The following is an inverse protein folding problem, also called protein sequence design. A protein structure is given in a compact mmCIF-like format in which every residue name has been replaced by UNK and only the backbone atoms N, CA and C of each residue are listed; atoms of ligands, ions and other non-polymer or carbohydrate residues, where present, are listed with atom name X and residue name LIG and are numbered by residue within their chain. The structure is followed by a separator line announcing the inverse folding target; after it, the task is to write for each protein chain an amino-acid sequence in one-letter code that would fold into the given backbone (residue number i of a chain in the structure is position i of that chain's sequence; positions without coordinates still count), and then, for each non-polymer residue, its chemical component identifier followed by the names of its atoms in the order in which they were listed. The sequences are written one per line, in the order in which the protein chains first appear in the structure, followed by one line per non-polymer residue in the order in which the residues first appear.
data_IF_391157130292
#
_entry.id   IF_391157130292
#
_cell.length_a   1.000
_cell.length_b   1.000
_cell.length_c   1.000
_cell.angle_alpha   90.00
_cell.angle_beta   90.00
_cell.angle_gamma   90.00
#
_symmetry.space_group_name_H-M   'P 1'
#
loop_
_entity.id
_entity.type
_entity.pdbx_description
1 polymer ?
#
# COMPACT_ATOMS: atom_id res chain seq x y z
N UNK A 1 -19.10 -25.25 11.10
CA UNK A 1 -17.89 -24.07 10.86
C UNK A 1 -15.96 -24.48 10.26
N UNK A 2 -16.25 -25.12 9.23
CA UNK A 2 -14.61 -25.14 8.81
C UNK A 2 -13.66 -24.10 8.91
N UNK A 3 -12.94 -24.55 10.42
CA UNK A 3 -11.62 -23.87 10.51
C UNK A 3 -10.87 -23.33 9.13
N UNK A 4 -10.95 -22.71 8.17
CA UNK A 4 -9.54 -21.89 7.19
C UNK A 4 -8.72 -22.15 7.89
N UNK A 5 -8.08 -23.23 7.73
CA UNK A 5 -6.40 -23.22 7.80
C UNK A 5 -6.20 -22.31 6.76
N UNK A 6 -5.88 -20.97 7.14
CA UNK A 6 -5.14 -20.12 6.68
C UNK A 6 -3.53 -20.88 6.43
N UNK A 7 -2.98 -21.38 4.97
CA UNK A 7 -1.89 -21.87 4.74
C UNK A 7 -0.93 -20.83 5.35
N UNK A 8 -0.27 -21.04 6.67
CA UNK A 8 0.94 -20.50 6.71
C UNK A 8 1.98 -20.05 6.24
N UNK A 9 1.87 -18.89 5.87
CA UNK A 9 2.96 -18.38 4.81
C UNK A 9 3.95 -17.91 5.66
N UNK A 10 4.87 -18.61 6.07
CA UNK A 10 5.70 -18.12 6.93
C UNK A 10 6.40 -17.79 6.26
N UNK A 11 6.74 -16.28 6.30
CA UNK A 11 7.95 -15.24 5.54
C UNK A 11 8.34 -14.49 6.94
N UNK A 12 9.83 -14.42 7.12
CA UNK A 12 9.93 -13.67 8.63
C UNK A 12 11.31 -12.66 8.34
N UNK A 13 10.62 -11.34 7.72
CA UNK A 13 11.10 -10.68 7.25
C UNK A 13 12.37 -9.94 8.14
N UNK A 14 12.49 -9.99 9.57
CA UNK A 14 13.62 -9.83 9.90
C UNK A 14 14.61 -10.57 11.00
N UNK A 15 14.20 -11.88 10.63
CA UNK A 15 14.92 -13.57 11.06
C UNK A 15 16.05 -13.11 9.22
N UNK A 16 15.20 -13.83 8.22
CA UNK A 16 15.69 -13.85 6.73
C UNK A 16 16.18 -12.46 6.20
N UNK A 17 16.54 -11.61 6.54
CA UNK A 17 17.14 -10.46 5.68
C UNK A 17 16.67 -9.81 4.24
N UNK A 18 17.24 -8.61 3.99
CA UNK A 18 16.54 -8.55 2.78
C UNK A 18 17.43 -9.26 1.53
N UNK A 19 16.62 -10.17 0.37
CA UNK A 19 17.26 -11.23 -0.57
C UNK A 19 17.92 -10.03 -1.75
N UNK A 20 19.08 -10.77 -1.85
CA UNK A 20 19.92 -10.42 -2.93
C UNK A 20 19.30 -10.07 -4.08
N UNK A 21 19.50 -8.89 -4.59
CA UNK A 21 18.82 -8.42 -6.07
C UNK A 21 18.67 -9.24 -6.90
N UNK A 22 19.70 -10.05 -7.32
CA UNK A 22 19.63 -11.35 -8.05
C UNK A 22 18.94 -12.13 -8.06
N UNK A 23 18.65 -13.01 -6.79
CA UNK A 23 17.38 -13.41 -6.16
C UNK A 23 15.79 -12.97 -6.69
N UNK A 24 15.91 -11.54 -5.96
CA UNK A 24 14.50 -11.06 -6.16
C UNK A 24 14.26 -10.52 -7.92
N UNK A 25 15.01 -10.43 -8.54
CA UNK A 25 14.59 -10.72 -10.27
C UNK A 25 14.43 -11.93 -10.29
N UNK A 26 14.95 -12.87 -9.90
CA UNK A 26 14.60 -14.30 -10.50
C UNK A 26 12.80 -14.64 -9.74
N UNK A 27 12.88 -14.09 -8.33
CA UNK A 27 11.44 -14.45 -7.78
C UNK A 27 10.41 -14.02 -8.99
N UNK A 28 10.85 -12.65 -9.02
CA UNK A 28 9.88 -12.05 -9.93
C UNK A 28 9.74 -12.71 -11.73
N UNK A 29 10.64 -12.66 -12.40
CA UNK A 29 10.23 -13.86 -13.19
C UNK A 29 9.46 -14.66 -13.15
N UNK A 30 9.62 -15.46 -12.02
CA UNK A 30 9.06 -16.81 -11.71
C UNK A 30 7.28 -16.42 -11.50
N UNK A 31 7.08 -14.99 -10.53
CA UNK A 31 5.72 -14.62 -10.21
C UNK A 31 5.25 -14.25 -11.57
N UNK A 32 5.80 -13.47 -12.64
CA UNK A 32 5.46 -13.15 -13.88
C UNK A 32 5.06 -14.31 -14.74
N UNK A 33 5.78 -15.41 -14.84
CA UNK A 33 5.84 -16.76 -15.37
C UNK A 33 4.53 -17.62 -14.59
N UNK A 34 3.88 -17.84 -13.84
CA UNK A 34 2.69 -17.88 -13.10
C UNK A 34 1.88 -17.06 -12.92
N UNK A 35 2.05 -15.86 -13.29
CA UNK A 35 0.50 -14.84 -13.65
C UNK A 35 0.13 -14.99 -14.85
N UNK A 36 1.29 -15.43 -15.79
CA UNK A 36 1.34 -15.45 -17.46
C UNK A 36 0.25 -16.97 -17.64
N UNK A 37 0.37 -18.03 -16.91
CA UNK A 37 -0.21 -19.33 -16.67
C UNK A 37 -1.82 -18.89 -16.21
N UNK A 38 -2.06 -18.02 -15.36
CA UNK A 38 -3.51 -17.63 -14.45
C UNK A 38 -3.89 -17.12 -15.64
N UNK A 39 -5.92 -17.40 -15.93
CA UNK A 39 -6.34 -16.33 -16.61
C UNK A 39 -6.76 -15.18 -16.07
N UNK A 40 -6.99 -13.94 -16.76
CA UNK A 40 -6.48 -13.06 -16.59
C UNK A 40 -7.92 -12.40 -16.09
N UNK A 41 -8.37 -11.91 -15.31
CA UNK A 41 -9.65 -11.81 -14.27
C UNK A 41 -9.61 -10.26 -14.71
N UNK A 42 -10.38 -9.65 -15.54
CA UNK A 42 -10.52 -8.13 -15.69
C UNK A 42 -10.69 -7.91 -14.32
N UNK A 43 -10.44 -6.65 -14.15
CA UNK A 43 -10.34 -6.13 -13.01
C UNK A 43 -11.48 -5.43 -12.84
N UNK A 44 -12.72 -5.21 -13.34
CA UNK A 44 -13.95 -4.66 -13.37
C UNK A 44 -14.87 -5.87 -12.83
N UNK A 45 -14.84 -7.23 -12.86
CA UNK A 45 -15.24 -8.41 -12.37
C UNK A 45 -14.42 -8.65 -11.08
N UNK A 46 -13.71 -8.07 -10.60
CA UNK A 46 -13.10 -8.77 -8.99
C UNK A 46 -14.23 -8.64 -7.83
N UNK A 47 -14.67 -9.95 -7.11
CA UNK A 47 -15.46 -9.35 -6.19
C UNK A 47 -14.92 -9.10 -4.89
N UNK A 48 -13.74 -8.91 -5.16
CA UNK A 48 -12.85 -8.30 -4.06
C UNK A 48 -12.94 -6.71 -3.86
N UNK A 49 -13.23 -6.23 -5.24
CA UNK A 49 -12.91 -5.07 -5.23
C UNK A 49 -14.43 -4.81 -5.30
N UNK A 50 -14.21 -3.03 -4.15
CA UNK A 50 -16.05 -2.73 -4.00
C UNK A 50 -16.63 -1.78 -5.37
N UNK A 51 -17.94 -2.00 -5.67
CA UNK A 51 -18.00 -1.55 -7.13
C UNK A 51 -18.18 -0.06 -7.08
N UNK A 52 -17.68 0.64 -8.64
CA UNK A 52 -17.48 1.70 -8.33
C UNK A 52 -18.54 2.59 -7.82
N UNK A 53 -17.58 3.13 -7.01
CA UNK A 53 -19.10 4.40 -6.42
C UNK A 53 -19.54 5.86 -7.52
N UNK A 54 -20.71 5.55 -7.83
CA UNK A 54 -21.63 6.22 -8.46
C UNK A 54 -21.60 7.38 -7.72
N UNK A 55 -21.14 8.74 -8.87
CA UNK A 55 -20.77 9.90 -7.94
C UNK A 55 -22.33 10.58 -8.20
N UNK A 56 -22.64 11.51 -6.96
CA UNK A 56 -23.82 12.20 -7.47
C UNK A 56 -25.06 11.22 -7.61
N UNK A 57 -25.62 10.18 -6.80
CA UNK A 57 -26.61 9.61 -7.11
C UNK A 57 -27.63 9.89 -6.84
N UNK A 58 -28.13 10.96 -6.01
CA UNK A 58 -29.07 12.09 -5.97
C UNK A 58 -29.53 12.62 -7.26
N UNK A 59 -28.39 12.92 -8.00
CA UNK A 59 -28.55 14.25 -8.83
C UNK A 59 -28.05 13.49 -9.94
N UNK A 60 -29.11 13.02 -10.99
CA UNK A 60 -28.37 12.71 -12.76
C UNK A 60 -27.70 13.58 -13.31
N UNK A 61 -28.50 15.02 -13.44
CA UNK A 61 -28.05 15.83 -14.24
C UNK A 61 -26.07 16.52 -13.03
N UNK A 62 -25.94 16.35 -12.49
CA UNK A 62 -24.71 16.76 -11.50
C UNK A 62 -24.02 15.30 -12.15
N UNK A 63 -24.39 13.71 -12.02
CA UNK A 63 -23.51 12.77 -12.26
C UNK A 63 -23.43 13.11 -14.43
N UNK A 64 -24.50 13.26 -15.03
CA UNK A 64 -24.03 13.77 -16.10
C UNK A 64 -22.70 14.55 -16.21
N UNK A 65 -23.29 15.87 -15.80
CA UNK A 65 -21.89 16.89 -15.88
C UNK A 65 -20.92 16.58 -15.37
N UNK A 66 -20.75 15.71 -14.45
CA UNK A 66 -19.36 15.44 -14.14
C UNK A 66 -18.68 14.44 -14.91
N UNK A 67 -19.41 13.29 -15.58
CA UNK A 67 -18.83 12.36 -16.64
C UNK A 67 -18.91 13.61 -17.64
N UNK A 68 -19.32 14.48 -18.20
CA UNK A 68 -18.69 15.50 -19.33
C UNK A 68 -17.62 16.31 -18.97
N UNK A 69 -17.13 16.36 -17.66
CA UNK A 69 -16.04 17.36 -17.35
C UNK A 69 -14.85 16.48 -16.86
N UNK A 70 -15.04 15.45 -16.22
CA UNK A 70 -14.07 14.20 -15.96
C UNK A 70 -13.46 12.91 -16.68
N UNK A 71 -14.63 12.78 -18.04
CA UNK A 71 -14.71 11.56 -19.13
C UNK A 71 -13.54 12.19 -20.17
N UNK A 72 -12.85 10.84 -20.76
CA UNK A 72 -12.19 10.78 -21.50
C UNK A 72 -12.45 11.89 -22.40
N UNK A 73 -13.41 12.38 -22.96
CA UNK A 73 -13.72 13.34 -23.99
C UNK A 73 -13.94 14.67 -23.42
N UNK A 74 -13.22 15.31 -22.16
CA UNK A 74 -13.83 16.19 -21.13
C UNK A 74 -13.10 17.53 -21.81
N UNK A 75 -14.56 18.01 -21.84
CA UNK A 75 -14.00 19.42 -22.53
C UNK A 75 -13.15 20.27 -21.48
N UNK A 76 -12.50 21.43 -21.76
CA UNK A 76 -11.82 22.18 -20.66
C UNK A 76 -12.77 23.26 -19.73
N UNK A 77 -12.84 22.96 -18.74
CA UNK A 77 -14.01 24.16 -18.30
C UNK A 77 -13.53 25.28 -18.63
N UNK A 78 -15.31 25.88 -19.02
CA UNK A 78 -14.93 27.62 -19.69
C UNK A 78 -14.65 28.62 -18.14
N UNK A 79 -13.49 28.93 -17.99
CA UNK A 79 -12.89 30.20 -17.31
C UNK A 79 -14.09 30.66 -16.96
N UNK A 80 -14.24 31.46 -15.92
CA UNK A 80 -14.89 32.73 -15.56
C UNK A 80 -14.74 34.02 -16.09
N UNK A 81 -15.23 34.00 -17.18
CA UNK A 81 -14.95 35.55 -17.77
C UNK A 81 -14.97 36.76 -17.04
N UNK A 82 -13.89 37.53 -16.85
CA UNK A 82 -13.71 38.33 -16.16
C UNK A 82 -14.30 39.86 -16.87
N UNK A 83 -14.51 39.69 -18.19
CA UNK A 83 -14.65 40.83 -19.43
C UNK A 83 -16.15 41.05 -18.67
N UNK A 84 -17.18 39.85 -18.29
CA UNK A 84 -18.63 40.07 -17.89
C UNK A 84 -18.67 41.18 -16.95
N UNK A 85 -17.94 41.31 -16.17
CA UNK A 85 -17.95 42.12 -14.88
C UNK A 85 -17.45 43.60 -15.11
N UNK A 86 -16.65 44.01 -16.35
CA UNK A 86 -16.02 44.95 -16.30
C UNK A 86 -16.99 46.04 -16.96
N UNK A 87 -16.89 47.19 -16.28
CA UNK A 87 -17.89 48.62 -17.07
C UNK A 87 -17.07 48.58 -18.53
N UNK A 88 -17.19 48.02 -19.56
CA UNK A 88 -17.24 48.89 -21.04
C UNK A 88 -18.33 49.99 -21.58
N UNK A 89 -17.40 50.91 -22.28
CA UNK A 89 -17.95 51.36 -22.84
C UNK A 89 -18.65 50.94 -24.00
N UNK A 90 -20.10 51.30 -24.70
CA UNK A 90 -20.88 50.84 -25.83
C UNK A 90 -19.59 50.87 -27.01
N UNK A 91 -19.34 49.35 -27.70
CA UNK A 91 -18.09 49.75 -28.94
C UNK A 91 -19.38 50.33 -29.88
N UNK A 92 -20.05 50.55 -30.32
CA UNK A 92 -20.74 50.94 -31.43
C UNK A 92 -21.85 52.30 -30.99
N UNK A 93 -22.53 53.16 -31.70
CA UNK A 93 -23.29 53.77 -31.66
C UNK A 93 -24.62 53.78 -31.38
N UNK A 94 -25.13 52.34 -31.91
CA UNK A 94 -26.18 51.45 -32.06
C UNK A 94 -27.28 51.92 -30.79
N UNK A 95 -28.56 51.81 -30.80
CA UNK A 95 -29.61 52.04 -29.87
C UNK A 95 -29.53 50.29 -28.83
N UNK A 96 -29.05 49.70 -29.67
CA UNK A 96 -29.15 48.07 -28.96
C UNK A 96 -27.84 48.12 -28.07
N UNK A 97 -26.48 48.45 -28.43
CA UNK A 97 -25.66 48.56 -27.50
C UNK A 97 -25.41 49.32 -26.38
N UNK A 98 -26.35 50.82 -26.63
CA UNK A 98 -26.55 51.66 -25.46
C UNK A 98 -27.07 50.42 -24.57
N UNK A 99 -28.33 49.97 -24.80
CA UNK A 99 -29.47 49.37 -24.39
C UNK A 99 -28.52 48.19 -23.40
N UNK A 100 -27.38 47.64 -23.95
CA UNK A 100 -26.87 46.66 -23.48
C UNK A 100 -25.70 47.19 -22.15
N UNK A 101 -25.14 48.01 -22.49
CA UNK A 101 -24.50 48.82 -21.76
C UNK A 101 -25.11 49.53 -20.39
N UNK A 102 -26.03 49.75 -20.74
CA UNK A 102 -26.97 50.59 -19.66
C UNK A 102 -27.73 49.46 -18.68
N UNK A 103 -28.11 48.28 -19.06
CA UNK A 103 -28.29 46.95 -18.66
C UNK A 103 -27.15 46.62 -17.84
N UNK A 104 -25.44 46.33 -18.13
CA UNK A 104 -24.29 45.96 -17.29
C UNK A 104 -24.00 46.95 -16.16
N UNK A 105 -24.20 48.32 -16.64
CA UNK A 105 -24.25 49.12 -15.69
C UNK A 105 -25.33 49.01 -14.16
N UNK A 106 -26.21 48.97 -14.35
CA UNK A 106 -27.21 49.02 -13.58
C UNK A 106 -27.19 47.35 -12.63
N UNK A 107 -26.53 46.58 -13.42
CA UNK A 107 -26.26 45.27 -12.60
C UNK A 107 -25.20 45.02 -11.89
N UNK A 108 -24.62 46.16 -12.49
CA UNK A 108 -23.09 46.41 -11.46
C UNK A 108 -23.08 47.72 -10.32
N UNK A 109 -24.08 48.46 -10.48
CA UNK A 109 -24.76 49.21 -9.58
C UNK A 109 -24.72 48.40 -8.34
N UNK A 110 -26.33 47.40 -8.72
CA UNK A 110 -26.91 46.63 -7.70
C UNK A 110 -25.51 45.37 -7.29
N UNK A 111 -25.08 45.38 -8.07
CA UNK A 111 -23.66 44.19 -7.44
C UNK A 111 -23.17 45.21 -5.87
N UNK A 112 -22.45 46.52 -6.70
CA UNK A 112 -21.40 46.82 -5.52
C UNK A 112 -22.77 47.40 -4.72
N UNK A 113 -23.51 47.39 -4.67
CA UNK A 113 -24.76 47.70 -2.98
C UNK A 113 -24.68 46.48 -2.45
N UNK A 114 -25.14 45.60 -3.30
CA UNK A 114 -24.94 44.47 -2.40
C UNK A 114 -23.64 43.84 -1.49
N UNK A 115 -22.17 44.12 -2.30
CA UNK A 115 -21.16 44.27 -2.07
C UNK A 115 -20.64 45.02 -0.98
N UNK A 116 -21.16 46.29 -0.75
CA UNK A 116 -21.11 47.45 0.50
C UNK A 116 -22.16 46.58 1.68
N UNK A 117 -22.98 46.27 1.65
CA UNK A 117 -23.33 45.75 2.80
C UNK A 117 -22.88 44.23 3.08
N UNK A 118 -22.12 43.64 2.50
CA UNK A 118 -21.04 42.54 2.36
C UNK A 118 -19.92 42.86 3.64
N UNK A 119 -19.88 43.73 2.79
CA UNK A 119 -18.12 44.45 3.29
C UNK A 119 -18.43 45.15 4.90
N UNK A 120 -19.27 45.81 5.13
CA UNK A 120 -19.88 46.31 6.17
C UNK A 120 -19.82 45.08 6.97
N UNK A 121 -20.45 44.21 7.28
CA UNK A 121 -20.34 42.71 7.77
C UNK A 121 -19.55 42.08 8.70
N UNK A 122 -18.49 41.75 7.26
CA UNK A 122 -16.64 41.80 7.33
C UNK A 122 -16.18 42.34 8.17
N UNK A 123 -16.51 44.26 7.89
CA UNK A 123 -15.86 44.61 9.03
C UNK A 123 -16.30 44.73 10.63
N UNK A 124 -17.06 44.55 10.96
CA UNK A 124 -18.09 44.30 12.23
C UNK A 124 -17.58 42.91 12.76
N UNK A 125 -17.60 41.92 11.91
CA UNK A 125 -17.26 40.48 12.45
C UNK A 125 -16.27 39.52 12.11
N UNK A 126 -15.56 39.78 10.86
CA UNK A 126 -14.63 39.35 9.71
C UNK A 126 -13.71 38.86 10.69
N UNK A 127 -12.66 39.82 11.32
CA UNK A 127 -11.88 39.37 12.24
C UNK A 127 -11.83 38.54 13.97
N UNK A 128 -13.27 38.58 13.82
CA UNK A 128 -13.55 37.04 15.11
C UNK A 128 -14.19 36.37 14.83
N UNK A 129 -14.43 36.06 13.18
CA UNK A 129 -15.11 34.77 12.57
C UNK A 129 -13.53 34.66 12.03
N UNK A 130 -12.97 34.53 11.66
CA UNK A 130 -11.36 34.63 11.50
C UNK A 130 -10.21 33.77 12.72
N UNK A 131 -10.58 34.65 13.31
CA UNK A 131 -10.25 34.12 14.92
C UNK A 131 -10.35 32.88 15.32
N UNK A 132 -12.26 32.46 15.46
CA UNK A 132 -12.80 31.45 15.97
C UNK A 132 -12.66 30.38 14.70
N UNK A 133 -12.30 30.23 13.48
CA UNK A 133 -11.74 29.46 12.46
C UNK A 133 -10.89 29.51 12.39
N UNK A 134 -9.57 30.14 13.15
CA UNK A 134 -8.21 29.33 13.40
C UNK A 134 -7.73 28.78 14.47
N UNK A 135 -8.88 28.71 15.61
CA UNK A 135 -8.90 28.06 16.39
C UNK A 135 -9.16 27.17 16.66
N UNK A 136 -10.60 26.60 15.80
CA UNK A 136 -11.00 25.42 15.02
C UNK A 136 -10.13 24.41 14.43
N UNK A 137 -9.60 25.28 13.51
CA UNK A 137 -8.62 24.46 12.60
C UNK A 137 -7.42 23.96 13.47
N UNK A 138 -7.00 24.55 14.46
CA UNK A 138 -6.04 24.49 15.26
C UNK A 138 -6.44 23.42 16.16
N UNK A 139 -7.44 23.10 16.91
CA UNK A 139 -7.96 22.18 17.62
C UNK A 139 -8.19 20.54 16.49
N UNK A 140 -8.58 20.94 15.22
CA UNK A 140 -8.67 19.58 14.68
C UNK A 140 -7.09 19.57 13.82
N UNK A 141 -6.21 20.22 14.15
CA UNK A 141 -4.84 19.65 13.53
C UNK A 141 -4.31 18.87 15.13
N UNK A 142 -4.82 19.31 16.12
CA UNK A 142 -3.91 18.83 17.10
C UNK A 142 -4.87 17.56 17.45
N UNK A 143 -6.30 17.09 17.22
CA UNK A 143 -6.76 15.68 17.22
C UNK A 143 -5.86 14.58 16.04
N UNK A 144 -5.84 15.57 15.16
CA UNK A 144 -5.46 14.40 14.17
C UNK A 144 -3.73 14.23 14.08
N UNK A 145 -2.96 15.27 14.61
CA UNK A 145 -1.90 14.82 15.50
C UNK A 145 -1.41 14.01 16.51
N UNK A 146 -2.58 13.99 16.99
CA UNK A 146 -2.95 12.75 17.98
C UNK A 146 -2.97 11.57 17.73
N UNK A 147 -4.12 11.51 16.91
CA UNK A 147 -4.33 10.24 16.04
C UNK A 147 -3.02 9.26 15.88
N UNK A 148 -2.28 10.46 15.11
CA UNK A 148 -1.12 9.88 13.83
C UNK A 148 -0.25 9.72 14.74
N UNK A 149 0.06 10.26 16.20
CA UNK A 149 1.31 9.95 17.15
C UNK A 149 0.98 8.70 17.42
N UNK A 150 -0.53 8.28 17.88
CA UNK A 150 -1.17 7.09 18.40
C UNK A 150 -1.43 6.00 17.47
N UNK A 151 -1.50 6.11 16.41
CA UNK A 151 -1.39 5.12 15.27
C UNK A 151 0.15 4.67 14.66
N UNK A 152 1.21 5.64 15.12
CA UNK A 152 2.41 5.40 14.98
C UNK A 152 3.08 4.50 16.19
N UNK A 153 2.64 4.73 17.17
CA UNK A 153 3.08 4.30 18.56
C UNK A 153 2.47 2.87 18.61
N UNK A 154 1.17 2.24 18.36
CA UNK A 154 0.49 1.44 17.98
C UNK A 154 1.50 0.56 16.93
N UNK A 155 1.57 1.50 15.71
CA UNK A 155 3.00 0.46 14.74
C UNK A 155 3.89 -0.08 15.32
N UNK A 156 4.68 0.69 15.70
CA UNK A 156 5.89 0.53 16.37
C UNK A 156 5.97 -0.56 17.79
N UNK A 157 5.34 -0.46 18.30
CA UNK A 157 4.63 -1.74 19.44
C UNK A 157 4.48 -2.66 18.63
N UNK A 158 3.76 -2.72 17.36
CA UNK A 158 3.73 -3.87 16.51
C UNK A 158 4.54 -4.68 15.98
N UNK A 159 5.64 -3.66 15.57
CA UNK A 159 6.70 -4.29 14.97
C UNK A 159 7.77 -4.34 15.75
N UNK A 160 7.89 -4.10 16.70
CA UNK A 160 9.23 -4.53 17.98
C UNK A 160 8.72 -5.91 18.35
N UNK A 161 7.03 -6.23 19.05
CA UNK A 161 6.72 -7.70 18.98
C UNK A 161 7.10 -8.55 17.54
N UNK A 162 6.56 -7.90 16.77
CA UNK A 162 6.88 -8.69 15.49
C UNK A 162 8.14 -9.17 15.66
N UNK A 163 9.38 -8.16 15.71
CA UNK A 163 10.81 -8.52 15.58
C UNK A 163 11.36 -9.65 16.77
N UNK A 164 11.32 -9.26 18.24
CA UNK A 164 10.81 -10.27 19.44
C UNK A 164 10.96 -11.50 18.62
N UNK A 165 9.60 -11.47 18.15
CA UNK A 165 8.92 -12.83 17.60
C UNK A 165 9.97 -13.89 16.95
N UNK A 166 9.66 -13.16 15.82
CA UNK A 166 10.96 -13.92 14.47
C UNK A 166 12.38 -13.88 15.14
N UNK A 167 13.11 -13.01 16.15
CA UNK A 167 14.26 -13.43 16.21
C UNK A 167 14.39 -14.26 16.92
N UNK A 168 13.38 -14.48 18.30
CA UNK A 168 13.61 -15.53 19.10
C UNK A 168 12.85 -17.57 18.14
N UNK A 169 12.30 -17.26 17.30
CA UNK A 169 12.16 -18.50 15.99
C UNK A 169 13.47 -18.53 15.38
N UNK A 170 14.13 -17.68 14.97
CA UNK A 170 15.83 -17.85 14.14
C UNK A 170 16.24 -18.32 15.00
N UNK A 171 16.89 -18.30 16.02
CA UNK A 171 17.52 -18.74 17.46
C UNK A 171 17.23 -19.97 17.61
N UNK A 172 15.87 -20.43 17.48
CA UNK A 172 15.36 -21.78 17.53
C UNK A 172 15.49 -22.32 16.96
N UNK A 173 15.52 -22.27 14.94
CA UNK A 173 15.40 -22.54 13.90
C UNK A 173 16.90 -23.00 13.63
N UNK A 174 18.08 -21.79 13.43
CA UNK A 174 19.67 -22.26 14.24
C UNK A 174 19.77 -23.23 14.67
N UNK A 175 19.21 -23.61 16.08
CA UNK A 175 19.37 -24.59 17.14
C UNK A 175 18.85 -25.98 16.64
N UNK A 176 17.34 -26.10 15.84
CA UNK A 176 17.34 -27.59 14.99
C UNK A 176 18.13 -27.53 14.05
N UNK A 177 18.44 -26.80 13.22
CA UNK A 177 19.68 -27.04 11.72
C UNK A 177 21.01 -27.62 12.50
N UNK A 178 21.40 -27.15 13.62
CA UNK A 178 22.77 -27.38 14.30
C UNK A 178 22.20 -29.07 14.72
N UNK A 179 21.22 -29.15 14.98
CA UNK A 179 20.74 -30.59 15.84
C UNK A 179 20.79 -31.63 14.57
N UNK A 180 19.84 -31.42 13.34
CA UNK A 180 20.02 -31.69 12.38
C UNK A 180 21.34 -32.15 11.53
N UNK A 181 21.90 -31.37 11.60
CA UNK A 181 23.43 -31.21 10.98
C UNK A 181 24.50 -32.09 11.28
N UNK A 182 24.18 -32.24 13.12
CA UNK A 182 24.74 -33.31 13.78
C UNK A 182 24.35 -34.68 14.00
N UNK A 183 23.01 -34.38 13.70
CA UNK A 183 22.19 -35.79 13.71
C UNK A 183 22.74 -36.60 12.10
N UNK A 184 22.70 -36.03 10.89
CA UNK A 184 23.28 -36.63 9.87
C UNK A 184 24.73 -36.64 10.30
N UNK A 185 25.65 -36.09 10.32
CA UNK A 185 27.22 -36.13 10.47
C UNK A 185 26.97 -37.45 11.70
N UNK A 186 26.62 -37.54 12.58
CA UNK A 186 26.73 -38.72 13.41
C UNK A 186 25.80 -40.38 12.73
N UNK A 187 25.43 -40.15 12.39
CA UNK A 187 24.51 -41.03 10.91
C UNK A 187 25.24 -41.51 10.12
N UNK A 188 26.16 -40.64 9.66
CA UNK A 188 27.72 -40.74 8.86
C UNK A 188 29.06 -41.37 9.38
N UNK A 189 29.04 -40.51 10.43
CA UNK A 189 30.01 -41.77 11.70
C UNK A 189 30.14 -42.96 11.63
N UNK A 190 28.51 -43.36 12.26
CA UNK A 190 28.00 -44.45 12.60
C UNK A 190 28.51 -45.26 11.17
N UNK A 191 28.35 -45.42 10.40
CA UNK A 191 28.15 -46.14 8.64
C UNK A 191 29.41 -46.12 8.27
N UNK A 192 30.33 -45.10 8.65
CA UNK A 192 31.82 -45.04 8.58
C UNK A 192 32.60 -46.24 9.72
N UNK A 193 32.11 -46.24 10.68
CA UNK A 193 32.71 -46.79 11.76
C UNK A 193 32.03 -48.37 11.43
N UNK A 194 31.11 -48.62 11.08
CA UNK A 194 30.45 -49.96 10.78
C UNK A 194 31.68 -50.62 9.45
N UNK A 195 31.37 -49.64 8.52
CA UNK A 195 32.31 -50.05 6.84
C UNK A 195 34.29 -50.71 7.81
N UNK A 196 34.21 -49.54 8.43
CA UNK A 196 35.44 -50.03 9.31
C UNK A 196 35.89 -51.33 9.79
N UNK A 197 34.32 -51.61 10.78
CA UNK A 197 34.33 -53.33 11.23
C UNK A 197 34.41 -54.24 10.56
N UNK A 198 33.22 -54.44 9.48
CA UNK A 198 33.14 -54.79 8.33
C UNK A 198 34.31 -55.33 8.11
N UNK A 199 35.23 -54.42 7.44
CA UNK A 199 36.27 -54.79 6.73
C UNK A 199 37.73 -55.07 7.77
N UNK A 200 37.57 -55.22 8.88
CA UNK A 200 38.60 -55.79 10.08
C UNK A 200 38.31 -56.98 10.67
N UNK A 201 36.82 -57.62 10.71
CA UNK A 201 36.15 -58.83 10.84
C UNK A 201 36.93 -59.69 9.33
N UNK A 202 36.44 -58.94 8.36
CA UNK A 202 37.00 -59.93 6.99
C UNK A 202 38.63 -59.66 7.23
N UNK A 203 39.26 -58.73 7.60
CA UNK A 203 41.21 -59.37 7.11
C UNK A 203 41.47 -60.13 8.55
N UNK A 204 40.62 -60.48 9.58
CA UNK A 204 41.06 -61.21 10.80
C UNK A 204 40.41 -62.44 10.67
N UNK A 205 39.14 -62.87 9.53
CA UNK A 205 38.18 -64.05 9.49
C UNK A 205 40.00 -64.46 8.24
N UNK A 206 40.44 -63.46 7.43
CA UNK A 206 40.90 -64.20 6.47
C UNK A 206 42.56 -64.94 7.15
N UNK A 207 43.03 -64.12 8.06
CA UNK A 207 44.33 -64.53 8.76
C UNK A 207 43.65 -65.43 9.46
N UNK A 208 43.18 -66.11 9.81
CA UNK A 208 42.18 -67.17 10.80
C UNK A 208 42.22 -68.59 9.86
N UNK A 209 41.69 -67.94 8.53
CA UNK A 209 41.73 -68.85 7.41
C UNK A 209 43.02 -69.37 6.91
N UNK A 210 43.63 -68.59 6.99
CA UNK A 210 45.26 -69.04 6.58
C UNK A 210 46.24 -69.70 7.38
N UNK A 211 45.60 -69.44 8.95
CA UNK A 211 46.54 -69.97 10.22
C UNK A 211 45.78 -71.34 10.00
N UNK A 212 44.69 -71.55 9.78
CA UNK A 212 43.82 -73.04 10.03
C UNK A 212 44.50 -73.83 8.83
N UNK A 213 45.22 -73.21 8.00
CA UNK A 213 45.71 -74.07 6.73
C UNK A 213 47.46 -74.01 6.89
N UNK A 214 47.55 -73.09 8.04
CA UNK A 214 49.42 -73.49 8.31
C UNK A 214 49.41 -74.57 8.90
N UNK A 215 48.21 -74.76 10.04
CA UNK A 215 48.29 -75.77 11.50
C UNK A 215 47.57 -76.96 11.05
N UNK A 216 47.69 -77.24 9.82
CA UNK A 216 47.31 -78.74 9.79
C UNK A 216 45.79 -79.62 9.95
N UNK A 217 45.15 -78.72 9.61
CA UNK A 217 43.63 -79.45 9.55
C UNK A 217 43.24 -78.91 8.08
#
# INVERSE_FOLDING_TARGET
MAARLTPAFDALPYADGAPEPATAQAVQRLIAAEQARMPHRPDDDDARLPPPSAVFEISPALAELYASTTGPDAAPTRAIDPSRYALQPPAESSPEAWREALQRADAALEYAEARRGTLEVERKMGANLWQLHNYQLSSSLTAYQTSLSESQAATAALNSARAQRQRAAKAEMQRLEGKWADGIAAELQVEVARLQGERECEELEAQVRQLRKQLGE
#
